data_IF_682116041561
#
_entry.id   IF_682116041561
#
_cell.length_a   1.000
_cell.length_b   1.000
_cell.length_c   1.000
_cell.angle_alpha   90.00
_cell.angle_beta   90.00
_cell.angle_gamma   90.00
#
_symmetry.space_group_name_H-M   'P 1'
#
loop_
_entity.id
_entity.type
_entity.pdbx_description
1 polymer ?
#
# COMPACT_ATOMS: atom_id res chain seq x y z
N UNK A 1 -39.79 -2.58 -15.85
CA UNK A 1 -39.12 -2.67 -14.15
C UNK A 1 -37.77 -2.53 -14.34
N UNK A 2 -36.75 -1.14 -14.00
CA UNK A 2 -35.45 -2.23 -14.20
C UNK A 2 -34.92 -2.10 -13.20
N UNK A 3 -34.44 -3.21 -13.31
CA UNK A 3 -33.55 -4.29 -12.29
C UNK A 3 -32.34 -3.45 -11.69
N UNK A 4 -32.03 -3.46 -9.97
CA UNK A 4 -30.93 -3.28 -9.38
C UNK A 4 -29.75 -4.39 -10.36
N UNK A 5 -29.83 -5.10 -10.76
CA UNK A 5 -28.76 -6.34 -11.31
C UNK A 5 -28.57 -6.08 -12.72
N UNK A 6 -29.08 -5.32 -13.58
CA UNK A 6 -29.52 -4.86 -14.55
C UNK A 6 -28.74 -3.34 -15.28
N UNK A 7 -28.51 -2.66 -14.33
CA UNK A 7 -27.71 -1.36 -14.03
C UNK A 7 -26.58 -1.68 -13.39
N UNK A 8 -26.13 -2.67 -12.66
CA UNK A 8 -25.10 -2.76 -12.71
C UNK A 8 -23.93 -3.67 -13.19
N UNK A 9 -24.77 -4.59 -14.06
CA UNK A 9 -24.29 -4.82 -15.76
C UNK A 9 -23.93 -4.51 -16.95
N UNK A 10 -24.72 -3.84 -17.12
CA UNK A 10 -24.51 -2.87 -18.20
C UNK A 10 -24.19 -1.40 -18.23
N UNK A 11 -24.16 -0.59 -17.24
CA UNK A 11 -23.17 0.49 -16.73
C UNK A 11 -22.50 0.35 -15.88
N UNK A 12 -21.89 -0.34 -14.66
CA UNK A 12 -20.44 -0.94 -14.44
C UNK A 12 -19.81 -1.76 -15.66
N UNK A 13 -20.22 -2.06 -16.27
CA UNK A 13 -19.08 -2.78 -17.20
C UNK A 13 -18.41 -2.02 -18.31
N UNK A 14 -19.16 -0.90 -18.36
CA UNK A 14 -18.58 0.32 -19.25
C UNK A 14 -17.83 1.12 -18.73
N UNK A 15 -18.37 1.56 -17.53
CA UNK A 15 -17.86 2.29 -16.89
C UNK A 15 -16.73 2.02 -16.24
N UNK A 16 -16.72 0.82 -15.65
CA UNK A 16 -15.23 -0.33 -15.43
C UNK A 16 -13.82 -0.20 -16.50
N UNK A 17 -14.02 -0.33 -17.38
CA UNK A 17 -13.59 -0.72 -18.72
C UNK A 17 -12.72 0.82 -18.51
N UNK A 18 -13.58 1.87 -18.86
CA UNK A 18 -13.06 3.02 -19.43
C UNK A 18 -12.39 3.74 -18.44
N UNK A 19 -12.55 3.20 -16.98
CA UNK A 19 -11.34 3.96 -16.14
C UNK A 19 -10.40 2.66 -16.23
N UNK A 20 -10.54 1.73 -15.91
CA UNK A 20 -8.84 0.69 -16.26
C UNK A 20 -8.26 1.06 -17.29
N UNK A 21 -8.42 1.62 -18.45
CA UNK A 21 -7.84 1.82 -19.75
C UNK A 21 -7.13 3.62 -19.35
N UNK A 22 -7.89 4.37 -18.55
CA UNK A 22 -7.20 5.93 -18.18
C UNK A 22 -5.82 5.43 -17.30
N UNK A 23 -5.83 4.57 -16.64
CA UNK A 23 -4.13 4.24 -16.22
C UNK A 23 -3.62 3.38 -17.44
N UNK A 24 -2.42 4.69 -18.29
CA UNK A 24 -1.78 3.96 -19.40
C UNK A 24 -0.23 2.74 -18.45
N UNK A 25 -0.20 1.67 -19.12
CA UNK A 25 0.23 0.74 -18.95
C UNK A 25 1.32 1.09 -18.70
N UNK A 26 2.27 1.82 -19.37
CA UNK A 26 4.03 3.24 -19.33
C UNK A 26 3.90 3.35 -18.26
N UNK A 27 2.54 4.69 -17.39
CA UNK A 27 2.90 4.97 -15.88
C UNK A 27 2.36 4.00 -14.75
N UNK A 28 2.20 2.18 -15.01
CA UNK A 28 1.99 1.32 -14.12
C UNK A 28 3.72 0.83 -14.29
N UNK A 29 4.09 0.54 -15.54
CA UNK A 29 5.45 0.49 -15.34
C UNK A 29 6.44 1.03 -15.12
N UNK A 30 6.22 2.64 -14.74
CA UNK A 30 7.37 3.91 -14.50
C UNK A 30 6.70 3.73 -12.55
N UNK A 31 6.04 2.63 -12.13
CA UNK A 31 6.28 2.88 -10.49
C UNK A 31 7.42 1.72 -10.48
N UNK A 32 8.12 2.68 -9.18
CA UNK A 32 9.35 1.70 -8.28
C UNK A 32 8.49 0.43 -7.46
N UNK A 33 9.25 -0.67 -8.12
CA UNK A 33 8.58 -2.14 -7.44
C UNK A 33 8.25 -1.86 -5.95
N UNK A 34 7.40 -2.37 -5.48
CA UNK A 34 7.11 -2.03 -3.91
C UNK A 34 8.00 -3.06 -3.40
N UNK A 35 8.21 -2.67 -1.79
CA UNK A 35 8.71 -3.24 -1.20
C UNK A 35 8.09 -4.23 -0.30
N UNK A 36 8.29 -5.30 -0.11
CA UNK A 36 7.08 -5.61 0.96
C UNK A 36 8.05 -6.72 2.09
N UNK A 37 7.12 -6.47 3.24
CA UNK A 37 7.84 -6.98 4.36
C UNK A 37 6.60 -8.08 5.19
N UNK A 38 6.90 -9.40 5.21
CA UNK A 38 5.97 -10.49 5.58
C UNK A 38 6.26 -10.91 7.10
N UNK A 39 7.54 -10.53 7.44
CA UNK A 39 7.97 -11.04 9.16
C UNK A 39 7.52 -9.69 10.36
N UNK A 40 6.88 -10.43 11.43
CA UNK A 40 6.56 -9.29 12.42
C UNK A 40 7.67 -8.60 12.94
N UNK A 41 8.85 -8.85 12.44
CA UNK A 41 9.76 -7.87 13.12
C UNK A 41 9.82 -6.54 13.28
N UNK A 42 10.25 -5.82 14.39
CA UNK A 42 10.59 -4.49 14.37
C UNK A 42 11.65 -4.16 13.76
N UNK A 43 11.43 -3.67 12.35
CA UNK A 43 12.57 -2.92 11.68
C UNK A 43 13.45 -2.01 12.07
N UNK A 44 14.49 -1.16 12.46
CA UNK A 44 15.11 -0.09 12.56
C UNK A 44 14.55 0.79 11.88
N UNK A 45 14.56 2.43 11.80
CA UNK A 45 13.39 3.31 11.62
C UNK A 45 14.40 3.59 10.24
N UNK A 46 13.74 4.14 9.38
CA UNK A 46 14.45 4.74 8.21
C UNK A 46 15.05 6.02 8.30
N UNK A 47 16.15 6.25 8.32
CA UNK A 47 16.75 7.69 8.43
C UNK A 47 16.47 8.19 7.19
N UNK A 48 16.35 9.50 7.01
CA UNK A 48 16.12 10.55 5.76
C UNK A 48 17.17 10.36 5.33
N UNK A 49 17.66 9.83 4.06
CA UNK A 49 18.74 10.49 2.89
C UNK A 49 18.69 11.67 2.45
N UNK A 50 17.17 12.01 1.89
CA UNK A 50 16.57 13.21 1.92
C UNK A 50 15.34 13.77 2.44
N UNK A 51 14.92 15.19 1.42
CA UNK A 51 13.77 15.78 2.45
C UNK A 51 13.78 16.73 3.47
N UNK A 52 13.06 17.14 4.31
CA UNK A 52 13.43 17.30 5.87
C UNK A 52 13.87 16.54 6.56
N UNK A 53 15.29 17.21 7.40
CA UNK A 53 15.12 16.34 8.84
C UNK A 53 14.17 15.87 9.79
N UNK A 54 14.09 14.92 9.98
CA UNK A 54 13.21 14.67 11.29
C UNK A 54 14.23 13.80 12.25
N UNK A 55 13.63 13.32 13.83
CA UNK A 55 13.79 12.12 14.54
C UNK A 55 12.45 11.09 13.75
N UNK A 56 13.25 9.80 13.31
CA UNK A 56 12.27 8.71 12.69
C UNK A 56 11.50 8.10 13.75
N UNK A 57 10.46 7.73 13.96
CA UNK A 57 9.72 6.77 14.89
C UNK A 57 9.46 5.34 14.76
N UNK A 58 10.12 4.70 15.96
CA UNK A 58 10.33 2.86 15.44
C UNK A 58 8.91 2.63 16.11
N UNK A 59 8.19 1.96 15.11
CA UNK A 59 6.73 1.49 14.80
C UNK A 59 7.09 -0.52 15.58
N UNK A 60 6.97 -0.71 16.51
CA UNK A 60 6.93 -1.99 16.82
C UNK A 60 6.30 -3.24 16.15
N UNK A 61 7.02 -4.34 16.21
CA UNK A 61 6.63 -5.35 15.09
C UNK A 61 6.32 -4.64 13.95
N UNK A 62 7.13 -4.01 13.13
CA UNK A 62 6.37 -2.68 12.09
C UNK A 62 7.43 -2.24 11.41
N UNK A 63 7.24 -1.60 10.70
CA UNK A 63 8.96 -1.10 9.23
C UNK A 63 8.06 -0.05 9.15
N UNK A 64 8.78 0.93 8.11
CA UNK A 64 8.46 2.06 7.51
C UNK A 64 8.73 2.42 5.99
N UNK A 65 7.73 2.52 5.90
CA UNK A 65 7.17 2.19 4.22
C UNK A 65 8.65 3.05 3.63
N UNK A 66 9.50 2.72 2.50
CA UNK A 66 10.16 3.53 1.83
C UNK A 66 9.63 4.48 0.75
N UNK A 67 10.30 5.44 0.59
CA UNK A 67 9.92 6.85 0.02
C UNK A 67 11.02 6.86 -0.96
N UNK A 68 10.24 7.90 -2.25
CA UNK A 68 11.14 8.79 -3.02
C UNK A 68 11.15 10.39 -3.14
N UNK A 69 11.67 10.93 -2.90
CA UNK A 69 11.33 12.80 -3.55
C UNK A 69 11.19 12.50 -4.76
N UNK A 70 9.72 13.22 -5.14
CA UNK A 70 9.44 14.09 -6.28
C UNK A 70 8.89 15.39 -6.43
N UNK A 71 9.54 16.21 -7.10
CA UNK A 71 9.37 17.79 -6.75
C UNK A 71 8.97 18.14 -6.30
N UNK A 72 9.78 17.89 -4.50
CA UNK A 72 9.71 18.83 -3.29
C UNK A 72 8.27 17.49 -2.50
N UNK A 73 7.90 16.38 -2.88
CA UNK A 73 6.50 15.47 -2.71
C UNK A 73 7.19 13.95 -1.86
N UNK A 74 6.92 13.54 -0.66
CA UNK A 74 7.31 12.44 -0.46
C UNK A 74 6.18 11.61 -1.45
N UNK A 75 6.48 10.75 -2.30
CA UNK A 75 5.67 9.67 -2.62
C UNK A 75 5.96 8.22 -2.37
N UNK A 76 4.98 7.74 -2.06
CA UNK A 76 4.65 5.86 -1.18
C UNK A 76 4.39 5.01 -1.91
N UNK A 77 4.50 3.78 -2.86
CA UNK A 77 4.48 3.00 -3.73
C UNK A 77 3.17 1.87 -2.09
N UNK A 78 2.31 1.57 -2.60
CA UNK A 78 1.58 0.78 -1.52
C UNK A 78 0.27 0.29 -2.02
N UNK A 79 0.69 -1.30 -2.14
CA UNK A 79 -0.19 -2.44 -2.39
C UNK A 79 -1.13 -2.95 -1.54
N UNK A 80 -2.45 -3.39 -1.68
CA UNK A 80 -3.08 -3.29 -0.87
C UNK A 80 -3.40 -4.87 -1.22
N UNK A 81 -3.65 -5.87 -0.47
CA UNK A 81 -3.60 -7.53 -0.78
C UNK A 81 -4.03 -8.44 0.71
N UNK A 82 -4.62 -9.45 0.25
CA UNK A 82 -4.43 -10.27 1.19
C UNK A 82 -3.71 -10.84 1.83
N UNK A 83 -3.25 -10.73 3.57
CA UNK A 83 -2.13 -11.75 3.97
C UNK A 83 -2.56 -12.30 5.45
N UNK A 84 -2.32 -13.04 5.38
CA UNK A 84 -2.15 -14.92 6.46
C UNK A 84 -1.06 -14.23 7.37
N UNK A 85 -1.85 -14.04 9.20
CA UNK A 85 -0.47 -13.92 9.95
C UNK A 85 -1.07 -14.59 11.10
N UNK A 86 -0.35 -15.49 11.87
CA UNK A 86 -0.03 -16.14 12.96
C UNK A 86 -0.15 -15.03 14.56
N UNK A 87 -1.26 -15.02 14.95
CA UNK A 87 -1.76 -13.94 15.76
C UNK A 87 -0.83 -14.50 17.18
N UNK A 88 -1.16 -15.85 17.50
CA UNK A 88 -0.26 -16.67 18.85
C UNK A 88 -0.14 -17.92 18.20
N UNK A 89 1.00 -18.54 18.77
CA UNK A 89 1.14 -20.06 17.78
C UNK A 89 -0.49 -20.87 17.79
N UNK A 90 -0.50 -21.35 16.60
CA UNK A 90 -1.98 -22.28 16.48
C UNK A 90 -2.84 -21.26 15.20
N UNK A 91 -2.84 -20.04 15.96
CA UNK A 91 -4.26 -19.23 15.68
C UNK A 91 -3.77 -18.15 14.08
N UNK A 92 -4.10 -18.54 13.28
CA UNK A 92 -3.90 -17.59 12.15
C UNK A 92 -5.66 -16.89 11.72
N UNK A 93 -4.88 -15.54 11.79
CA UNK A 93 -5.96 -14.64 10.59
C UNK A 93 -5.40 -14.62 9.41
N UNK A 94 -6.57 -14.42 8.57
CA UNK A 94 -6.87 -13.72 7.33
C UNK A 94 -7.48 -12.23 7.14
N UNK A 95 -6.59 -11.91 6.80
CA UNK A 95 -6.59 -10.30 7.02
C UNK A 95 -6.40 -9.37 5.73
N UNK A 96 -6.70 -8.43 5.42
CA UNK A 96 -5.88 -7.13 4.10
C UNK A 96 -5.38 -6.26 4.71
N UNK A 97 -4.03 -6.05 4.53
CA UNK A 97 -3.05 -5.22 4.39
C UNK A 97 -2.28 -4.15 3.51
N UNK A 98 -0.89 -3.40 3.63
CA UNK A 98 -0.60 -3.05 2.76
C UNK A 98 0.70 -3.49 2.53
N UNK A 99 1.50 -4.15 1.55
CA UNK A 99 2.87 -4.54 1.42
C UNK A 99 3.13 -5.46 2.15
N UNK A 100 2.55 -6.80 2.00
CA UNK A 100 2.77 -8.11 2.70
C UNK A 100 2.37 -8.05 4.26
N UNK A 101 2.32 -6.76 4.81
CA UNK A 101 1.59 -6.99 6.26
C UNK A 101 0.57 -6.57 6.86
N UNK A 102 -0.29 -6.93 8.16
CA UNK A 102 -1.25 -6.25 8.42
C UNK A 102 -1.13 -6.09 10.40
N UNK A 103 -0.97 -4.72 10.86
CA UNK A 103 -1.21 -4.07 9.89
C UNK A 103 -0.10 -3.21 9.61
N UNK A 104 -0.01 -2.51 8.49
CA UNK A 104 0.50 -2.31 6.70
C UNK A 104 2.29 -1.44 7.64
N UNK A 105 2.47 -1.16 6.75
CA UNK A 105 4.18 0.00 6.89
C UNK A 105 3.89 1.57 7.24
N UNK A 106 4.48 1.75 8.15
CA UNK A 106 4.31 2.95 9.12
C UNK A 106 4.88 4.17 7.86
N UNK A 107 3.71 5.15 8.24
CA UNK A 107 4.05 6.57 6.72
C UNK A 107 4.55 7.84 7.24
N UNK A 108 5.94 8.14 7.04
CA UNK A 108 6.47 9.36 8.42
C UNK A 108 6.36 10.55 7.21
N UNK A 109 5.56 11.91 7.75
CA UNK A 109 5.69 13.24 6.93
C UNK A 109 5.84 14.18 8.24
N UNK A 110 6.22 15.31 7.65
CA UNK A 110 6.42 16.36 8.43
C UNK A 110 6.24 17.86 7.53
N UNK A 111 5.42 18.49 8.40
CA UNK A 111 5.07 19.53 7.91
C UNK A 111 5.80 20.97 7.23
#
# INVERSE_FOLDING_TARGET
>A
MVSRRSLLGGAGAITAAATAAAVSKVAMAALPEPVLQTKPDTMPPLVPSTGRPYNPVVTLNGWTAPWRMNNGVKEFHLVAEPVVREMTPGFKAHLWGYNGQSPGPTIEVVE
#
